data_IF_248723169939
#
_entry.id   IF_248723169939
#
_cell.length_a   1.000
_cell.length_b   1.000
_cell.length_c   1.000
_cell.angle_alpha   90.00
_cell.angle_beta   90.00
_cell.angle_gamma   90.00
#
_symmetry.space_group_name_H-M   'P 1'
#
loop_
_entity.id
_entity.type
_entity.pdbx_description
1 polymer ?
#
# COMPACT_ATOMS: atom_id res chain seq x y z
N UNK A 1 -15.95 3.77 13.31
CA UNK A 1 -14.17 3.64 12.75
C UNK A 1 -13.94 4.52 11.59
N UNK A 2 -12.76 5.47 12.73
CA UNK A 2 -11.92 5.80 11.72
C UNK A 2 -11.30 5.22 10.34
N UNK A 3 -11.65 5.43 9.55
CA UNK A 3 -10.95 5.00 7.87
C UNK A 3 -10.13 6.30 7.47
N UNK A 4 -8.78 5.63 6.90
CA UNK A 4 -7.81 6.20 6.46
C UNK A 4 -7.38 5.89 4.74
N UNK A 5 -7.12 6.72 4.25
CA UNK A 5 -6.68 6.41 2.47
C UNK A 5 -5.41 6.33 2.79
N UNK A 6 -4.36 5.29 1.76
CA UNK A 6 -3.05 4.95 2.00
C UNK A 6 -2.34 5.20 0.65
N UNK A 7 -2.23 5.77 0.02
CA UNK A 7 -1.15 5.65 -1.13
C UNK A 7 0.41 4.80 -0.64
N UNK A 8 0.62 3.24 -1.26
CA UNK A 8 1.85 2.07 -0.63
C UNK A 8 1.97 2.35 -1.85
N UNK A 9 3.61 2.55 -2.28
CA UNK A 9 4.45 2.39 -3.60
C UNK A 9 5.04 1.73 -3.44
N UNK A 10 5.54 0.31 -4.14
CA UNK A 10 6.28 -0.46 -4.02
C UNK A 10 6.97 -1.27 -5.29
N UNK A 11 8.30 -1.76 -5.53
CA UNK A 11 8.75 -1.89 -6.70
C UNK A 11 8.45 -2.91 -7.16
N UNK A 12 8.62 -3.39 -8.58
CA UNK A 12 7.89 -4.49 -9.59
C UNK A 12 8.24 -5.92 -8.41
N UNK A 13 9.17 -5.83 -8.02
CA UNK A 13 9.86 -7.23 -7.03
C UNK A 13 8.90 -7.56 -6.23
N UNK A 14 7.53 -5.94 -5.43
CA UNK A 14 7.51 -6.54 -4.28
C UNK A 14 5.96 -6.63 -4.26
N UNK A 15 5.30 -6.33 -5.88
CA UNK A 15 4.33 -6.32 -6.31
C UNK A 15 3.53 -7.71 -5.93
N UNK A 16 3.47 -8.33 -6.02
CA UNK A 16 3.08 -9.70 -6.54
C UNK A 16 2.28 -9.81 -4.88
N UNK A 17 2.79 -10.07 -3.70
CA UNK A 17 2.94 -10.26 -2.36
C UNK A 17 2.30 -8.92 -1.85
N UNK A 18 2.51 -7.98 -2.13
CA UNK A 18 2.15 -6.06 -1.32
C UNK A 18 0.20 -6.54 -2.09
N UNK A 19 0.23 -6.87 -3.40
CA UNK A 19 -1.38 -6.47 -3.82
C UNK A 19 -1.54 -7.86 -3.09
N UNK A 20 -1.29 -8.61 -3.24
CA UNK A 20 -2.13 -9.85 -2.60
C UNK A 20 -2.99 -9.46 -0.78
N UNK A 21 -1.72 -8.75 0.18
CA UNK A 21 -2.43 -8.04 1.31
C UNK A 21 -2.92 -7.10 0.92
N UNK A 22 -3.16 -6.78 -0.49
CA UNK A 22 -3.75 -5.19 -0.19
C UNK A 22 -5.01 -5.24 -1.11
N UNK A 23 -5.98 -6.28 -1.51
CA UNK A 23 -6.44 -6.57 -2.68
C UNK A 23 -7.42 -6.36 -2.15
N UNK A 24 -8.02 -7.14 -0.28
CA UNK A 24 -9.47 -6.45 -0.36
C UNK A 24 -9.42 -5.35 0.45
N UNK A 25 -8.17 -4.21 0.31
CA UNK A 25 -8.58 -2.67 0.55
C UNK A 25 -8.35 -1.81 -0.18
N UNK A 26 -7.93 -2.15 -1.50
CA UNK A 26 -7.46 -1.84 -3.05
C UNK A 26 -8.46 -0.59 -3.18
N UNK A 27 -8.64 0.45 -3.56
CA UNK A 27 -9.77 1.03 -4.45
C UNK A 27 -8.88 1.61 -5.70
N UNK A 28 -7.84 1.86 -5.57
CA UNK A 28 -6.94 2.13 -6.76
C UNK A 28 -5.44 1.58 -7.31
N UNK A 29 -5.18 0.91 -8.45
CA UNK A 29 -3.53 1.20 -8.46
C UNK A 29 -3.23 1.65 -9.92
N UNK A 30 -1.85 1.71 -9.79
CA UNK A 30 -1.16 2.01 -11.25
C UNK A 30 0.31 1.54 -10.91
N UNK A 31 1.06 1.20 -12.15
CA UNK A 31 1.95 1.70 -12.22
C UNK A 31 2.90 2.37 -13.08
N UNK A 32 3.86 3.04 -12.39
CA UNK A 32 5.05 3.82 -12.70
C UNK A 32 5.67 4.13 -14.01
N UNK A 33 6.28 4.58 -14.38
CA UNK A 33 7.17 4.80 -15.69
C UNK A 33 8.43 3.74 -15.26
N UNK A 34 8.74 3.87 -14.50
CA UNK A 34 9.82 2.99 -13.45
C UNK A 34 9.73 1.91 -13.23
N UNK A 35 8.77 1.09 -13.31
CA UNK A 35 8.13 -0.13 -12.59
C UNK A 35 7.74 -0.15 -11.43
N UNK A 36 8.03 0.54 -10.89
CA UNK A 36 7.04 0.78 -9.55
C UNK A 36 5.64 0.44 -9.48
N UNK A 37 5.05 -0.32 -8.46
CA UNK A 37 2.95 -0.26 -8.23
C UNK A 37 3.34 0.35 -7.19
N UNK A 38 2.17 1.70 -7.49
CA UNK A 38 1.38 2.23 -6.38
C UNK A 38 0.09 1.74 -6.09
N UNK A 39 -0.59 1.34 -5.11
CA UNK A 39 -1.91 0.95 -4.90
C UNK A 39 -2.56 2.21 -3.70
N UNK A 40 -3.80 2.64 -3.84
CA UNK A 40 -4.46 3.50 -2.80
C UNK A 40 -5.29 2.71 -2.45
N UNK A 41 -5.44 2.17 -1.08
CA UNK A 41 -6.01 1.50 -0.37
C UNK A 41 -6.90 2.33 0.88
N UNK A 42 -7.87 1.85 1.37
CA UNK A 42 -8.91 2.21 2.34
C UNK A 42 -9.15 1.34 3.46
N UNK A 43 -8.36 1.61 4.67
CA UNK A 43 -8.16 0.42 6.11
C UNK A 43 -8.77 1.39 6.98
N UNK A 44 -9.09 0.77 8.10
CA UNK A 44 -9.34 1.26 9.48
C UNK A 44 -8.02 2.08 9.78
N UNK A 45 -7.94 3.02 10.91
CA UNK A 45 -7.05 3.83 11.26
C UNK A 45 -6.17 2.71 11.96
N UNK A 46 -7.10 1.94 13.01
CA UNK A 46 -6.18 0.99 13.75
C UNK A 46 -5.36 -0.21 13.09
N UNK A 47 -5.53 -0.43 11.71
CA UNK A 47 -4.88 -1.15 10.62
C UNK A 47 -3.41 -0.60 10.20
N UNK A 48 -3.36 0.44 10.65
CA UNK A 48 -2.35 1.40 9.87
C UNK A 48 -0.58 0.91 10.02
N UNK A 49 -0.15 0.83 11.54
CA UNK A 49 0.58 0.86 11.88
C UNK A 49 1.22 -0.80 11.30
N UNK A 50 0.18 -1.97 11.69
CA UNK A 50 0.82 -3.43 11.02
C UNK A 50 0.81 -3.45 9.46
N UNK A 51 -0.15 -2.97 8.91
CA UNK A 51 -0.36 -2.65 7.32
C UNK A 51 0.94 -2.36 6.32
N UNK A 52 1.67 -1.02 7.68
CA UNK A 52 3.04 -0.61 6.95
C UNK A 52 4.28 -1.36 7.22
N UNK A 53 4.09 -2.27 8.92
CA UNK A 53 4.98 -3.30 8.84
C UNK A 53 5.39 -4.25 8.47
N UNK A 54 3.75 -4.61 7.44
CA UNK A 54 4.07 -5.85 6.27
C UNK A 54 4.15 -5.57 5.59
N UNK A 55 4.34 -4.57 4.45
CA UNK A 55 4.71 -4.01 3.92
C UNK A 55 6.26 -3.77 3.23
N UNK A 56 6.68 -3.28 4.88
CA UNK A 56 8.14 -2.98 5.10
C UNK A 56 8.83 -4.07 5.07
N UNK A 57 8.35 -5.39 5.16
CA UNK A 57 8.62 -7.04 5.28
C UNK A 57 9.10 -7.23 3.76
N UNK A 58 8.14 -6.79 3.47
CA UNK A 58 7.59 -7.49 1.52
C UNK A 58 8.77 -6.19 0.88
N UNK A 59 8.83 -5.24 1.08
CA UNK A 59 9.57 -4.34 0.39
C UNK A 59 10.50 -3.20 1.02
N UNK A 60 11.88 -3.33 1.04
CA UNK A 60 12.52 -2.40 2.40
C UNK A 60 12.30 -0.95 1.66
N UNK A 61 11.78 -0.71 0.06
CA UNK A 61 11.82 0.62 -0.28
C UNK A 61 10.80 1.19 -0.49
N UNK A 62 9.63 0.14 0.14
CA UNK A 62 8.31 0.70 0.16
C UNK A 62 7.75 2.40 0.54
N UNK A 63 7.30 3.03 0.05
CA UNK A 63 6.64 4.47 0.66
C UNK A 63 5.14 4.02 0.59
N UNK A 64 5.03 4.91 1.86
CA UNK A 64 3.30 4.95 2.35
C UNK A 64 3.23 6.49 2.72
N UNK A 65 2.18 6.75 2.05
CA UNK A 65 1.73 8.09 2.20
C UNK A 65 0.23 7.93 2.97
N UNK A 66 -0.11 9.22 3.57
CA UNK A 66 -2.05 9.40 4.15
C UNK A 66 -2.10 10.21 3.07
N UNK A 67 -3.35 9.86 2.55
CA UNK A 67 -4.06 10.73 1.45
C UNK A 67 -5.03 11.61 2.15
N UNK A 68 -5.68 13.01 1.97
CA UNK A 68 -6.16 13.70 2.56
C UNK A 68 -7.64 13.24 2.34
N UNK A 69 -8.77 13.06 2.99
CA UNK A 69 -9.94 12.37 3.30
C UNK A 69 -10.47 13.22 1.79
#
# INVERSE_FOLDING_TARGET
FERIKLAIKVSGAGYGRAHQVLRGDLKREEWLGNGSWVGVVDVPAARKADLIGEIMRIDREAEVRELPS
#
